data_IF_327590871444
#
_entry.id   IF_327590871444
#
_cell.length_a   1.000
_cell.length_b   1.000
_cell.length_c   1.000
_cell.angle_alpha   90.00
_cell.angle_beta   90.00
_cell.angle_gamma   90.00
#
_symmetry.space_group_name_H-M   'P 1'
#
loop_
_entity.id
_entity.type
_entity.pdbx_description
1 polymer ?
#
# COMPACT_ATOMS: atom_id res chain seq x y z
N UNK A 1 -0.47 -7.12 -15.35
CA UNK A 1 -1.07 -5.85 -14.94
C UNK A 1 -2.41 -6.79 -14.65
N UNK A 2 -2.35 -7.18 -13.52
CA UNK A 2 -3.93 -7.46 -13.04
C UNK A 2 -4.77 -6.51 -12.16
N UNK A 3 -5.86 -6.18 -13.22
CA UNK A 3 -7.37 -5.09 -13.10
C UNK A 3 -7.73 -5.74 -12.07
N UNK A 4 -7.98 -7.00 -11.28
CA UNK A 4 -8.25 -7.10 -10.15
C UNK A 4 -8.38 -6.65 -8.94
N UNK A 5 -7.04 -6.36 -8.54
CA UNK A 5 -6.56 -5.17 -7.65
C UNK A 5 -6.42 -4.22 -7.30
N UNK A 6 -6.44 -3.31 -8.82
CA UNK A 6 -6.63 -2.19 -8.96
C UNK A 6 -8.06 -1.72 -8.80
N UNK A 7 -8.77 -2.56 -9.09
CA UNK A 7 -10.54 -2.44 -8.98
C UNK A 7 -11.25 -2.73 -7.71
N UNK A 8 -10.19 -3.04 -6.74
CA UNK A 8 -10.57 -3.58 -5.66
C UNK A 8 -10.23 -2.51 -4.70
N UNK A 9 -8.98 -1.91 -4.96
CA UNK A 9 -8.75 -0.20 -4.22
C UNK A 9 -9.38 0.86 -4.32
N UNK A 10 -9.34 0.84 -5.92
CA UNK A 10 -10.14 2.13 -6.48
C UNK A 10 -11.27 3.07 -5.59
N UNK A 11 -12.23 2.28 -5.42
CA UNK A 11 -13.15 2.68 -4.24
C UNK A 11 -12.59 3.27 -2.74
N UNK A 12 -11.55 2.21 -2.33
CA UNK A 12 -11.50 3.00 -0.85
C UNK A 12 -10.77 4.53 -0.96
N UNK A 13 -11.70 4.85 0.11
CA UNK A 13 -11.67 6.27 0.08
C UNK A 13 -10.84 6.70 1.19
N UNK A 14 -9.11 6.98 0.71
CA UNK A 14 -7.92 7.48 1.80
C UNK A 14 -7.15 8.85 1.48
N UNK A 15 -5.91 9.11 2.61
CA UNK A 15 -5.63 9.78 2.25
C UNK A 15 -4.84 10.00 1.20
N UNK A 16 -4.12 10.84 0.38
CA UNK A 16 -3.49 11.00 -0.79
C UNK A 16 -2.50 10.21 -0.97
N UNK A 17 -1.69 9.93 0.00
CA UNK A 17 0.15 9.69 -0.46
C UNK A 17 -0.14 8.05 -0.10
N UNK A 18 -1.21 7.70 0.61
CA UNK A 18 -1.34 6.03 1.21
C UNK A 18 -1.89 5.25 0.02
N UNK A 19 -3.22 6.57 -0.92
CA UNK A 19 -3.53 5.78 -1.78
C UNK A 19 -3.10 5.58 -2.88
N UNK A 20 -1.84 6.69 -3.63
CA UNK A 20 -0.84 6.25 -4.62
C UNK A 20 -0.12 5.48 -4.18
N UNK A 21 0.27 5.26 -3.11
CA UNK A 21 1.59 3.97 -2.65
C UNK A 21 0.46 2.71 -2.69
N UNK A 22 -0.76 2.16 -2.14
CA UNK A 22 -1.46 1.37 -2.53
C UNK A 22 -1.87 1.09 -4.48
N UNK A 23 -2.01 1.97 -4.79
CA UNK A 23 -2.24 1.76 -6.58
C UNK A 23 -0.98 1.66 -6.87
N UNK A 24 0.24 2.25 -6.54
CA UNK A 24 1.39 2.04 -7.26
C UNK A 24 1.70 0.36 -6.78
N UNK A 25 1.41 -0.24 -6.10
CA UNK A 25 1.56 -1.69 -5.54
C UNK A 25 1.09 -2.83 -6.16
N UNK A 26 -0.21 -1.85 -6.04
CA UNK A 26 -1.52 -3.13 -6.84
C UNK A 26 -0.87 -3.00 -8.20
N UNK A 27 -0.88 -1.81 -8.68
CA UNK A 27 -0.46 -2.35 -10.16
C UNK A 27 0.68 -2.93 -11.07
N UNK A 28 1.48 -3.79 -9.64
CA UNK A 28 3.14 -3.99 -9.25
C UNK A 28 2.18 -5.75 -8.79
N UNK A 29 1.52 -6.01 -8.44
CA UNK A 29 0.68 -6.63 -7.80
C UNK A 29 1.19 -8.05 -8.99
N UNK A 30 1.28 -9.08 -8.66
CA UNK A 30 1.49 -10.69 -9.17
C UNK A 30 -0.02 -11.26 -8.61
N UNK A 31 -0.47 -12.23 -9.60
CA UNK A 31 -1.66 -12.67 -9.58
C UNK A 31 -1.78 -13.39 -8.37
N UNK A 32 -1.13 -13.84 -7.46
CA UNK A 32 -1.22 -14.16 -5.51
C UNK A 32 -1.30 -13.27 -4.92
N UNK A 33 -1.36 -11.85 -5.25
CA UNK A 33 -1.58 -10.81 -4.77
C UNK A 33 0.05 -10.30 -3.81
N UNK A 34 1.35 -10.97 -3.90
CA UNK A 34 2.40 -10.47 -3.78
C UNK A 34 3.14 -9.75 -4.87
N UNK A 35 3.64 -8.39 -4.23
CA UNK A 35 4.14 -7.45 -4.64
C UNK A 35 5.71 -7.24 -3.99
N UNK A 36 6.58 -6.88 -4.72
CA UNK A 36 8.30 -6.95 -4.22
C UNK A 36 8.95 -5.77 -4.54
N UNK A 37 8.10 -4.30 -4.71
CA UNK A 37 8.51 -2.84 -4.80
C UNK A 37 10.13 -2.83 -3.96
N UNK A 38 10.41 -2.20 -4.55
CA UNK A 38 11.76 -1.48 -4.29
C UNK A 38 11.32 -0.20 -3.53
N UNK A 39 11.62 0.34 -2.49
CA UNK A 39 11.45 1.85 -1.76
C UNK A 39 11.62 3.13 -2.93
N UNK A 40 12.53 3.05 -3.52
CA UNK A 40 13.33 3.82 -4.45
C UNK A 40 12.00 3.81 -6.09
N UNK A 41 11.67 2.72 -5.96
CA UNK A 41 10.05 2.39 -7.42
C UNK A 41 9.05 2.70 -7.26
N UNK A 42 9.02 3.11 -5.50
CA UNK A 42 7.25 3.75 -4.98
C UNK A 42 7.60 4.96 -5.29
N UNK A 43 8.84 5.35 -4.25
CA UNK A 43 9.08 7.21 -4.57
C UNK A 43 9.14 7.30 -6.30
N UNK A 44 9.63 6.66 -7.00
CA UNK A 44 9.62 7.56 -8.73
C UNK A 44 8.14 7.22 -8.78
N UNK A 45 6.97 6.40 -8.54
CA UNK A 45 5.88 6.05 -9.30
C UNK A 45 4.91 7.29 -8.50
N UNK A 46 5.27 7.44 -7.25
CA UNK A 46 4.12 8.18 -6.15
C UNK A 46 4.46 9.68 -6.22
N UNK A 47 6.08 10.13 -6.73
CA UNK A 47 6.93 11.10 -6.22
C UNK A 47 6.58 11.88 -5.01
N UNK A 48 6.66 10.72 -3.84
CA UNK A 48 6.97 10.99 -2.59
C UNK A 48 8.48 10.97 -2.02
N UNK A 49 8.74 11.88 -1.17
CA UNK A 49 9.95 11.22 -0.67
C UNK A 49 9.82 10.27 0.34
N UNK A 50 11.28 9.47 0.21
CA UNK A 50 11.04 8.12 0.86
C UNK A 50 10.37 7.55 2.25
N UNK A 51 10.77 9.32 3.42
CA UNK A 51 9.63 9.24 4.83
C UNK A 51 8.21 8.94 4.50
N UNK A 52 7.80 10.04 3.52
CA UNK A 52 6.50 9.89 3.22
C UNK A 52 6.15 8.64 2.54
N UNK A 53 6.65 7.90 1.82
CA UNK A 53 6.32 6.59 1.67
C UNK A 53 6.33 5.68 2.65
N UNK A 54 7.42 5.45 3.54
CA UNK A 54 7.32 4.94 5.13
C UNK A 54 6.63 4.97 5.68
N UNK A 55 6.09 5.90 5.75
CA UNK A 55 5.07 6.41 7.05
C UNK A 55 3.45 6.36 6.38
N UNK A 56 3.59 5.98 4.46
CA UNK A 56 2.04 5.64 4.15
C UNK A 56 2.34 3.84 4.20
N UNK A 57 3.26 3.65 4.08
CA UNK A 57 3.47 2.44 4.20
C UNK A 57 3.25 1.40 5.48
N UNK A 58 3.73 1.94 6.75
CA UNK A 58 3.42 1.64 7.56
C UNK A 58 1.78 1.86 8.20
N UNK A 59 1.34 3.02 7.65
CA UNK A 59 -0.34 3.60 7.70
C UNK A 59 -1.15 1.89 7.35
N UNK A 60 -0.49 1.56 6.37
CA UNK A 60 -1.45 0.90 5.50
C UNK A 60 -1.26 -0.76 5.88
N UNK A 61 -0.27 -0.84 6.28
CA UNK A 61 -0.32 -2.32 7.72
C UNK A 61 -0.97 -2.29 8.85
N UNK A 62 -0.91 -0.91 9.50
CA UNK A 62 -1.95 -0.75 10.47
C UNK A 62 -2.91 -0.99 10.31
N UNK A 63 -3.66 -0.58 8.70
CA UNK A 63 -5.00 -0.93 8.47
C UNK A 63 -5.12 -1.98 7.95
N UNK A 64 -4.47 -2.73 7.99
CA UNK A 64 -4.19 -4.52 7.60
C UNK A 64 -5.00 -4.26 6.36
N UNK A 65 -4.35 -3.69 5.29
CA UNK A 65 -4.45 -3.57 3.29
C UNK A 65 -3.21 -3.65 3.26
N UNK A 66 -2.50 -4.04 3.81
CA UNK A 66 -1.16 -4.36 2.87
C UNK A 66 -0.20 -5.19 4.36
N UNK A 67 0.44 -6.34 4.36
CA UNK A 67 0.81 -7.66 5.13
C UNK A 67 2.39 -7.00 4.20
N UNK A 68 3.25 -6.59 5.21
CA UNK A 68 4.64 -6.33 5.09
C UNK A 68 5.65 -7.74 5.79
N UNK A 69 6.01 -8.66 4.87
CA UNK A 69 6.88 -9.70 5.24
C UNK A 69 8.11 -9.46 5.09
N UNK A 70 8.81 -8.69 5.75
CA UNK A 70 10.08 -7.89 5.91
C UNK A 70 10.93 -9.93 6.33
N UNK A 71 11.46 -10.67 5.57
CA UNK A 71 12.54 -11.46 5.61
C UNK A 71 13.25 -10.92 5.75
N UNK A 72 14.31 -11.04 6.65
CA UNK A 72 15.74 -10.80 7.30
C UNK A 72 16.63 -11.56 6.22
N UNK A 73 17.41 -10.53 5.04
CA UNK A 73 18.50 -10.92 4.44
C UNK A 73 17.53 -10.84 2.77
N UNK A 74 16.75 -10.81 2.65
CA UNK A 74 15.97 -10.79 1.15
C UNK A 74 15.33 -9.39 0.91
N UNK A 75 14.85 -8.56 0.23
CA UNK A 75 14.10 -7.66 -0.69
C UNK A 75 12.77 -7.72 0.55
N UNK A 76 11.65 -6.60 0.93
CA UNK A 76 10.59 -6.50 1.60
C UNK A 76 9.99 -6.97 0.42
N UNK A 77 9.18 -8.52 1.06
CA UNK A 77 7.99 -8.46 -0.12
C UNK A 77 6.61 -8.30 0.79
N UNK A 78 6.11 -7.51 0.13
CA UNK A 78 4.59 -6.65 0.56
C UNK A 78 3.29 -7.75 -0.16
N UNK A 79 2.46 -8.66 0.60
CA UNK A 79 1.28 -9.06 0.20
C UNK A 79 0.29 -7.84 0.42
N UNK A 80 -0.69 -7.64 -0.67
CA UNK A 80 -1.85 -7.07 -0.75
C UNK A 80 -2.96 -7.62 -0.37
N UNK A 81 -3.54 -7.17 0.70
CA UNK A 81 -4.38 -8.05 1.37
C UNK A 81 -6.03 -7.66 0.54
N UNK A 82 -6.53 -8.56 -0.26
CA UNK A 82 -7.57 -7.89 -0.54
C UNK A 82 -9.02 -8.05 0.32
N UNK A 83 -9.37 -6.59 -0.14
CA UNK A 83 -10.20 -5.73 0.73
C UNK A 83 -11.99 -6.24 1.05
N UNK A 84 -12.33 -7.35 0.33
CA UNK A 84 -13.09 -8.79 0.97
C UNK A 84 -13.06 -9.48 2.17
N UNK A 85 -11.71 -9.11 2.58
CA UNK A 85 -11.08 -9.62 3.73
C UNK A 85 -11.46 -8.55 5.10
N UNK A 86 -10.83 -7.71 4.39
CA UNK A 86 -10.53 -6.40 5.48
C UNK A 86 -11.91 -5.19 5.69
N UNK A 87 -13.00 -5.56 4.55
CA UNK A 87 -14.33 -4.62 4.79
C UNK A 87 -14.98 -4.47 6.42
N UNK A 88 -14.42 -5.02 7.10
CA UNK A 88 -15.10 -5.02 8.75
C UNK A 88 -14.61 -3.76 9.65
N UNK A 89 -13.33 -3.66 9.29
CA UNK A 89 -12.42 -2.50 9.95
C UNK A 89 -11.95 -1.24 9.49
N UNK A 90 -12.90 -0.31 9.05
CA UNK A 90 -13.04 1.11 8.73
C UNK A 90 -11.47 1.75 9.77
N UNK A 91 -11.05 2.21 8.98
CA UNK A 91 -9.96 3.08 9.71
C UNK A 91 -10.51 4.32 10.58
N UNK A 92 -10.08 5.04 11.40
CA UNK A 92 -10.46 5.98 11.54
C UNK A 92 -9.82 7.04 10.77
N UNK A 93 -10.33 8.16 10.33
CA UNK A 93 -10.38 9.30 8.54
C UNK A 93 -9.04 10.20 9.54
N UNK A 94 -7.77 9.37 8.96
CA UNK A 94 -6.24 9.97 9.66
C UNK A 94 -6.41 11.41 9.66
N UNK A 95 -6.89 12.13 11.12
CA UNK A 95 -6.46 13.61 11.17
C UNK A 95 -4.72 14.36 10.68
N UNK A 96 -5.12 15.26 9.62
CA UNK A 96 -4.13 16.49 10.26
C UNK A 96 -2.88 15.97 9.93
N UNK A 97 -2.53 16.29 8.78
CA UNK A 97 -0.78 16.98 8.42
C UNK A 97 -0.48 18.28 9.00
N UNK A 98 -0.44 18.88 10.10
CA UNK A 98 -0.19 20.20 10.12
C UNK A 98 1.01 19.72 11.14
N UNK A 99 2.22 20.46 10.20
CA UNK A 99 4.17 20.90 10.43
C UNK A 99 4.73 21.19 9.67
#
# INVERSE_FOLDING_TARGET
>A
MSMQIEQQCTPLQMAPAPKAVLMAMAAMARDDGTCQPSLGVLCECTCFSRATVQRALRGLVAARLVEAKAVPGQRSAYRLTSPESTAREQMPRAEGVAA
#
